data_IF_275869528755
#
_entry.id   IF_275869528755
#
_cell.length_a   1.000
_cell.length_b   1.000
_cell.length_c   1.000
_cell.angle_alpha   90.00
_cell.angle_beta   90.00
_cell.angle_gamma   90.00
#
_symmetry.space_group_name_H-M   'P 1'
#
loop_
_entity.id
_entity.type
_entity.pdbx_description
1 polymer ?
#
# COMPACT_ATOMS: atom_id res chain seq x y z
N UNK A 1 31.47 6.10 -12.49
CA UNK A 1 30.02 5.59 -11.48
C UNK A 1 30.55 6.56 -10.88
N UNK A 2 29.56 7.54 -10.25
CA UNK A 2 28.92 8.72 -9.72
C UNK A 2 28.35 7.77 -8.79
N UNK A 3 28.90 7.63 -7.50
CA UNK A 3 28.40 7.02 -5.96
C UNK A 3 26.91 8.07 -5.88
N UNK A 4 26.08 7.60 -5.44
CA UNK A 4 25.27 8.27 -5.11
C UNK A 4 24.48 8.19 -4.27
N UNK A 5 25.30 9.19 -2.97
CA UNK A 5 25.03 9.14 -1.51
C UNK A 5 23.46 9.58 -1.14
N UNK A 6 22.97 8.62 -1.58
CA UNK A 6 21.10 8.99 -0.73
C UNK A 6 21.17 9.14 0.58
N UNK A 7 20.92 10.58 0.87
CA UNK A 7 21.58 11.00 2.62
C UNK A 7 20.03 10.68 3.14
N UNK A 8 20.01 10.50 4.06
CA UNK A 8 18.58 9.87 5.37
C UNK A 8 17.75 10.89 5.46
N UNK A 9 18.43 12.50 4.93
CA UNK A 9 17.08 13.41 5.00
C UNK A 9 16.29 13.67 4.06
N UNK A 10 16.27 12.78 2.00
CA UNK A 10 15.96 13.03 1.60
C UNK A 10 14.34 11.80 1.53
N UNK A 11 14.54 10.37 2.41
CA UNK A 11 13.29 10.10 2.42
C UNK A 11 12.10 10.61 3.54
N UNK A 12 12.69 11.88 3.85
CA UNK A 12 11.85 12.54 5.47
C UNK A 12 10.79 13.23 4.55
N UNK A 13 11.19 14.57 3.44
CA UNK A 13 10.36 14.86 2.78
C UNK A 13 9.40 14.42 1.65
N UNK A 14 9.79 12.77 1.58
CA UNK A 14 9.14 12.17 0.41
C UNK A 14 7.98 11.64 1.05
N UNK A 15 7.76 11.58 2.49
CA UNK A 15 6.71 11.32 3.31
C UNK A 15 5.30 12.29 3.46
N UNK A 16 5.21 13.29 2.89
CA UNK A 16 4.62 14.28 2.89
C UNK A 16 4.49 15.08 1.64
N UNK A 17 4.93 15.25 0.58
CA UNK A 17 4.45 15.80 -0.70
C UNK A 17 3.43 14.67 -1.41
N UNK A 18 2.33 15.12 -1.56
CA UNK A 18 1.14 14.15 -2.28
C UNK A 18 2.01 14.54 -3.85
N UNK A 19 2.81 15.59 -4.28
CA UNK A 19 3.55 15.47 -5.22
C UNK A 19 4.95 14.89 -5.99
N UNK A 20 5.38 14.73 -4.66
CA UNK A 20 6.28 13.45 -4.72
C UNK A 20 6.03 12.24 -5.30
N UNK A 21 4.46 11.70 -4.65
CA UNK A 21 4.12 10.11 -4.38
C UNK A 21 3.49 10.12 -6.39
N UNK A 22 2.96 11.20 -6.13
CA UNK A 22 2.47 11.00 -8.29
C UNK A 22 3.45 11.07 -8.93
N UNK A 23 4.66 11.67 -8.89
CA UNK A 23 6.11 11.60 -9.91
C UNK A 23 6.44 10.20 -9.53
N UNK A 24 6.58 9.38 -8.57
CA UNK A 24 7.39 8.15 -8.07
C UNK A 24 6.57 6.83 -8.62
N UNK A 25 5.78 7.19 -9.39
CA UNK A 25 5.01 5.78 -9.98
C UNK A 25 5.72 4.55 -10.66
N UNK A 26 7.13 4.73 -11.07
CA UNK A 26 7.43 3.53 -11.52
C UNK A 26 8.46 2.87 -10.74
N UNK A 27 9.22 4.17 -9.91
CA UNK A 27 10.53 3.47 -8.60
C UNK A 27 9.95 3.00 -7.53
N UNK A 28 8.25 3.14 -6.99
CA UNK A 28 7.50 2.54 -6.01
C UNK A 28 6.93 1.22 -6.38
N UNK A 29 6.90 0.97 -7.57
CA UNK A 29 6.42 -0.63 -7.48
C UNK A 29 7.07 -1.41 -7.22
N UNK A 30 8.55 -1.55 -6.78
CA UNK A 30 9.35 -3.05 -7.07
C UNK A 30 8.97 -2.88 -5.66
N UNK A 31 8.99 -4.10 -4.99
CA UNK A 31 9.11 -4.54 -3.40
C UNK A 31 9.95 -4.16 -2.91
N UNK A 32 9.62 -3.11 -1.90
CA UNK A 32 10.51 -2.49 -1.07
C UNK A 32 10.94 -3.54 -0.12
N UNK A 33 12.47 -4.28 -0.51
CA UNK A 33 12.81 -4.78 0.71
C UNK A 33 13.51 -3.61 1.29
N UNK A 34 13.02 -3.76 2.55
CA UNK A 34 13.84 -3.04 3.79
C UNK A 34 14.90 -2.97 4.10
N UNK A 35 15.83 -2.13 4.51
CA UNK A 35 17.11 -2.07 4.28
C UNK A 35 17.64 -2.91 5.40
N UNK A 36 17.25 -4.26 5.86
CA UNK A 36 17.51 -4.76 6.93
C UNK A 36 17.40 -6.27 6.33
N UNK A 37 17.41 -6.99 4.73
CA UNK A 37 18.30 -7.85 4.56
C UNK A 37 19.64 -8.03 5.08
N UNK A 38 19.54 -8.31 6.45
CA UNK A 38 20.77 -9.22 7.18
C UNK A 38 21.33 -9.88 5.86
N UNK A 39 22.69 -9.90 5.69
CA UNK A 39 23.34 -10.46 4.20
C UNK A 39 23.27 -11.83 5.21
N UNK A 40 22.42 -12.63 5.38
CA UNK A 40 22.07 -13.85 6.21
C UNK A 40 23.15 -15.13 5.64
N UNK A 41 23.97 -15.40 6.55
CA UNK A 41 25.43 -16.04 6.22
C UNK A 41 24.78 -17.75 5.85
N UNK A 42 25.38 -17.91 5.05
CA UNK A 42 25.68 -19.37 3.87
C UNK A 42 24.80 -20.65 5.28
N UNK A 43 25.53 -20.58 6.29
CA UNK A 43 24.99 -21.65 7.50
C UNK A 43 23.65 -21.04 7.74
N UNK A 44 23.33 -19.84 7.40
CA UNK A 44 21.47 -19.58 7.96
C UNK A 44 20.58 -20.14 7.51
N UNK A 45 20.74 -20.77 6.17
CA UNK A 45 20.06 -21.81 5.36
C UNK A 45 19.70 -22.94 5.95
N UNK A 46 21.07 -23.72 6.44
CA UNK A 46 20.84 -25.05 7.19
C UNK A 46 19.96 -24.67 8.78
N UNK A 47 20.06 -23.75 9.34
CA UNK A 47 19.07 -23.62 10.61
C UNK A 47 17.47 -23.14 10.29
N UNK A 48 17.11 -22.74 8.73
CA UNK A 48 15.65 -22.42 8.80
C UNK A 48 14.37 -23.83 8.58
N UNK A 49 15.66 -24.78 8.70
CA UNK A 49 14.94 -26.20 8.59
C UNK A 49 14.64 -25.83 10.16
N UNK A 50 15.32 -25.99 11.59
CA UNK A 50 15.31 -26.68 12.85
C UNK A 50 14.67 -25.85 13.30
N UNK A 51 14.34 -24.33 13.27
CA UNK A 51 13.77 -23.47 13.77
C UNK A 51 12.43 -22.47 13.03
N UNK A 52 11.63 -23.00 13.19
CA UNK A 52 10.49 -22.13 12.72
C UNK A 52 10.94 -20.57 13.01
N UNK A 53 11.16 -20.21 12.09
CA UNK A 53 11.59 -18.26 12.25
C UNK A 53 10.34 -17.62 13.31
N UNK A 54 9.91 -17.99 14.26
CA UNK A 54 9.16 -16.90 14.88
C UNK A 54 9.77 -15.42 14.68
N UNK A 55 9.63 -15.01 13.76
CA UNK A 55 9.38 -13.91 13.40
C UNK A 55 9.04 -12.78 14.72
N UNK A 56 9.69 -11.73 15.62
CA UNK A 56 8.95 -11.41 17.19
C UNK A 56 7.58 -10.84 16.36
N UNK A 57 7.21 -10.72 17.16
CA UNK A 57 5.50 -10.34 16.89
C UNK A 57 5.54 -8.41 16.47
N UNK A 58 5.09 -8.74 15.34
CA UNK A 58 4.65 -7.08 15.05
C UNK A 58 4.46 -6.31 16.32
N UNK A 59 5.63 -4.97 16.64
CA UNK A 59 5.42 -4.34 17.48
C UNK A 59 3.99 -3.92 17.56
N UNK A 60 3.90 -4.15 19.34
CA UNK A 60 1.98 -4.13 19.70
C UNK A 60 1.30 -3.04 19.24
N UNK A 61 2.12 -1.71 19.02
CA UNK A 61 1.91 -0.45 18.91
C UNK A 61 1.88 0.15 17.26
N UNK A 62 1.92 -1.07 16.10
CA UNK A 62 1.32 -0.15 14.84
C UNK A 62 0.50 -0.38 14.14
N UNK A 63 -0.09 0.38 13.68
CA UNK A 63 -1.21 0.12 12.89
C UNK A 63 -0.65 0.03 11.05
N UNK A 64 -1.43 -1.11 10.92
CA UNK A 64 -1.09 -1.62 9.78
C UNK A 64 -2.64 -1.57 9.11
N UNK A 65 -2.71 -0.78 7.65
CA UNK A 65 -3.45 -1.09 6.28
C UNK A 65 -2.83 -1.84 5.34
N UNK A 66 -3.74 -2.23 4.63
CA UNK A 66 -3.00 -3.29 3.33
C UNK A 66 -4.28 -2.91 2.12
N UNK A 67 -3.85 -2.65 1.34
CA UNK A 67 -5.40 -2.95 0.13
C UNK A 67 -4.49 -3.47 -0.89
N UNK A 68 -5.54 -4.45 -0.73
CA UNK A 68 -5.90 -5.44 -2.24
C UNK A 68 -6.28 -5.98 -2.93
N UNK A 69 -5.81 -5.62 -4.50
CA UNK A 69 -6.51 -5.52 -5.98
C UNK A 69 -7.26 -6.93 -5.95
N UNK A 70 -7.56 -7.91 -5.30
CA UNK A 70 -8.14 -8.48 -5.95
C UNK A 70 -8.37 -9.83 -4.78
N UNK A 71 -9.14 -10.77 -4.61
CA UNK A 71 -9.12 -11.57 -3.60
C UNK A 71 -8.77 -13.04 -3.98
N UNK A 72 -8.79 -13.85 -3.11
CA UNK A 72 -7.90 -15.11 -3.22
C UNK A 72 -8.20 -15.90 -4.75
N UNK A 73 -9.44 -16.00 -5.13
CA UNK A 73 -9.79 -16.51 -6.15
C UNK A 73 -10.10 -15.69 -7.44
N UNK A 74 -9.46 -14.17 -7.57
CA UNK A 74 -9.49 -13.37 -8.56
C UNK A 74 -8.09 -12.90 -8.89
N UNK A 75 -7.86 -12.15 -10.22
CA UNK A 75 -7.08 -11.75 -10.65
C UNK A 75 -6.96 -10.44 -10.54
N UNK A 76 -5.56 -9.84 -10.28
CA UNK A 76 -4.97 -8.25 -11.08
C UNK A 76 -5.26 -8.34 -11.90
N UNK A 77 -5.77 -7.32 -12.68
CA UNK A 77 -6.10 -6.41 -13.72
C UNK A 77 -5.65 -5.05 -13.98
N UNK A 78 -4.75 -5.44 -15.27
CA UNK A 78 -4.49 -4.25 -16.15
C UNK A 78 -5.49 -3.76 -17.43
N UNK A 79 -5.88 -2.81 -17.34
CA UNK A 79 -6.53 -2.18 -18.29
C UNK A 79 -6.26 -0.55 -19.04
N UNK A 80 -7.13 -0.93 -20.48
CA UNK A 80 -6.20 0.95 -20.89
C UNK A 80 -7.52 1.69 -20.13
N UNK A 81 -7.13 2.54 -19.37
CA UNK A 81 -7.83 3.44 -18.46
C UNK A 81 -7.36 4.91 -18.77
N UNK A 82 -8.42 5.72 -19.27
CA UNK A 82 -8.32 7.08 -20.32
C UNK A 82 -7.17 7.25 -20.95
N UNK A 83 -6.52 6.10 -21.57
CA UNK A 83 -5.76 6.52 -22.78
C UNK A 83 -4.17 5.66 -22.28
N UNK A 84 -4.16 5.78 -21.13
CA UNK A 84 -2.81 4.91 -20.98
C UNK A 84 -2.95 3.78 -20.39
N UNK A 85 -2.52 2.20 -19.91
CA UNK A 85 -1.91 1.42 -19.65
C UNK A 85 -1.80 1.71 -17.72
N UNK A 86 -2.99 0.79 -16.91
CA UNK A 86 -2.37 0.79 -15.59
C UNK A 86 -3.47 -0.15 -15.02
N UNK A 87 -3.08 -0.41 -13.63
CA UNK A 87 -4.19 -1.46 -12.97
C UNK A 87 -5.50 -0.86 -12.56
N UNK A 88 -6.60 -1.72 -12.63
CA UNK A 88 -7.44 -1.22 -12.22
C UNK A 88 -7.42 -0.50 -10.80
N UNK A 89 -7.05 -1.45 -9.51
CA UNK A 89 -6.90 -1.27 -8.11
C UNK A 89 -5.90 0.57 -8.22
N UNK A 90 -4.54 0.53 -8.95
CA UNK A 90 -4.03 1.69 -8.65
C UNK A 90 -5.44 3.39 -9.30
N UNK A 91 -5.54 2.89 -10.57
CA UNK A 91 -6.11 3.53 -11.04
C UNK A 91 -7.52 4.35 -9.78
N UNK A 92 -8.58 3.24 -9.70
CA UNK A 92 -9.23 3.39 -8.47
C UNK A 92 -8.90 4.26 -7.15
N UNK A 93 -7.90 3.66 -6.93
CA UNK A 93 -6.96 4.33 -5.97
C UNK A 93 -6.74 5.89 -5.97
N UNK A 94 -6.41 6.63 -6.76
CA UNK A 94 -5.99 7.53 -7.58
C UNK A 94 -7.08 8.51 -7.82
N UNK A 95 -8.10 8.14 -8.19
CA UNK A 95 -9.50 8.67 -8.64
C UNK A 95 -10.03 8.65 -6.98
N UNK A 96 -9.98 8.26 -6.32
CA UNK A 96 -10.44 8.16 -5.10
C UNK A 96 -9.74 8.87 -4.55
N UNK A 97 -8.84 9.45 -4.04
CA UNK A 97 -8.18 10.19 -3.40
C UNK A 97 -8.17 11.69 -3.84
N UNK A 98 -8.17 12.06 -5.37
CA UNK A 98 -8.35 13.03 -5.84
C UNK A 98 -10.05 13.34 -5.64
N UNK A 99 -10.95 12.33 -5.22
CA UNK A 99 -12.17 12.67 -5.49
C UNK A 99 -12.61 13.62 -3.70
N UNK A 100 -11.97 12.94 -2.87
CA UNK A 100 -11.76 13.51 -1.41
C UNK A 100 -10.97 14.34 -1.26
N UNK A 101 -10.32 14.68 -1.98
CA UNK A 101 -8.98 16.02 -1.89
C UNK A 101 -7.96 15.74 -0.99
N UNK A 102 -7.60 14.11 -0.77
CA UNK A 102 -6.57 13.92 0.01
C UNK A 102 -7.04 13.74 1.26
N UNK A 103 -8.19 14.04 2.02
CA UNK A 103 -8.63 14.06 3.38
C UNK A 103 -9.84 13.02 3.70
N UNK A 104 -9.53 12.07 3.76
CA UNK A 104 -10.11 10.73 3.97
C UNK A 104 -9.70 9.72 5.33
N UNK A 105 -10.55 9.09 5.77
CA UNK A 105 -9.79 7.65 6.56
C UNK A 105 -9.65 6.82 5.65
N UNK A 106 -9.21 5.94 5.92
CA UNK A 106 -8.99 4.48 5.37
C UNK A 106 -10.23 3.57 4.80
N UNK A 107 -11.21 3.72 5.60
CA UNK A 107 -12.43 3.25 5.24
C UNK A 107 -13.20 4.20 4.22
N UNK A 108 -13.54 5.52 4.47
CA UNK A 108 -13.99 6.23 3.15
C UNK A 108 -13.35 5.91 1.98
N UNK A 109 -11.61 5.88 2.18
CA UNK A 109 -11.08 5.62 0.52
C UNK A 109 -11.60 4.32 -0.11
N UNK A 110 -11.30 3.38 0.82
CA UNK A 110 -11.94 2.00 0.53
C UNK A 110 -13.14 1.96 -0.11
N UNK A 111 -14.17 2.70 0.74
CA UNK A 111 -15.90 3.05 -0.07
C UNK A 111 -15.47 3.89 -1.38
N UNK A 112 -15.23 4.82 -1.06
CA UNK A 112 -14.78 5.69 -2.51
C UNK A 112 -14.38 4.65 -4.09
N UNK A 113 -13.30 3.77 -3.79
CA UNK A 113 -12.59 2.94 -4.84
C UNK A 113 -13.65 2.09 -5.27
N UNK A 114 -14.59 1.77 -4.06
CA UNK A 114 -15.69 0.37 -4.70
C UNK A 114 -16.05 1.15 -5.22
N UNK A 115 -17.11 1.98 -5.45
CA UNK A 115 -18.30 3.30 -6.06
C UNK A 115 -17.78 3.51 -7.40
N UNK A 116 -15.84 3.46 -7.90
CA UNK A 116 -15.42 3.36 -8.77
C UNK A 116 -15.02 2.65 -9.68
N UNK A 117 -14.70 1.30 -9.02
CA UNK A 117 -14.88 0.24 -9.45
C UNK A 117 -16.18 -0.61 -9.77
N UNK A 118 -16.95 0.06 -9.05
CA UNK A 118 -18.31 -0.60 -9.71
C UNK A 118 -18.50 0.40 -11.37
N UNK A 119 -18.12 1.63 -11.30
CA UNK A 119 -18.64 2.30 -12.41
C UNK A 119 -17.67 1.46 -13.71
N UNK A 120 -16.41 1.27 -13.83
CA UNK A 120 -15.55 0.20 -14.04
C UNK A 120 -15.88 -0.62 -14.56
N UNK A 121 -16.94 -1.08 -13.79
CA UNK A 121 -17.33 -2.39 -14.07
C UNK A 121 -18.54 -2.91 -15.18
N UNK A 122 -19.28 -1.75 -15.14
CA UNK A 122 -20.68 -1.25 -15.44
C UNK A 122 -19.96 -0.47 -16.53
N UNK A 123 -19.37 -0.26 -17.27
CA UNK A 123 -19.18 1.24 -18.18
C UNK A 123 -17.88 0.75 -19.42
N UNK A 124 -16.58 0.57 -18.24
CA UNK A 124 -14.95 0.53 -19.36
C UNK A 124 -14.48 -1.01 -19.14
N UNK A 125 -14.60 -1.76 -18.35
CA UNK A 125 -14.10 -3.00 -18.56
C UNK A 125 -15.27 -4.45 -17.93
N UNK A 126 -15.96 -4.11 -18.81
CA UNK A 126 -17.28 -5.30 -18.31
C UNK A 126 -16.84 -6.43 -17.56
N UNK A 127 -15.63 -7.25 -17.92
CA UNK A 127 -14.98 -8.71 -16.93
C UNK A 127 -14.46 -8.19 -16.39
N UNK A 128 -13.78 -6.78 -15.42
CA UNK A 128 -13.62 -6.80 -14.10
C UNK A 128 -14.18 -7.40 -13.41
N UNK A 129 -13.57 -8.96 -12.87
CA UNK A 129 -14.13 -9.86 -11.65
C UNK A 129 -13.63 -9.12 -10.26
N UNK A 130 -12.66 -8.05 -10.21
CA UNK A 130 -11.80 -7.79 -8.91
C UNK A 130 -13.09 -6.64 -7.74
N UNK A 131 -12.78 -7.29 -6.49
CA UNK A 131 -13.21 -6.61 -5.92
C UNK A 131 -12.18 -6.01 -4.65
N UNK A 132 -11.91 -4.40 -4.78
CA UNK A 132 -10.68 -4.28 -3.68
C UNK A 132 -11.09 -4.51 -2.15
N UNK A 133 -9.92 -4.55 -1.11
CA UNK A 133 -10.05 -5.34 -0.35
C UNK A 133 -9.68 -4.04 0.84
N UNK A 134 -9.75 -3.61 1.75
CA UNK A 134 -9.11 -3.18 2.85
C UNK A 134 -8.65 -4.66 3.91
N UNK A 135 -7.68 -4.87 4.42
CA UNK A 135 -7.70 -5.19 5.31
C UNK A 135 -6.46 -4.92 6.32
N UNK A 136 -6.68 -5.15 7.74
CA UNK A 136 -6.50 -4.62 9.08
C UNK A 136 -5.90 -5.28 9.40
N UNK A 137 -4.55 -4.42 11.00
CA UNK A 137 -4.38 -5.38 12.09
C UNK A 137 -5.32 -5.02 13.03
N UNK A 138 -4.72 -5.70 14.45
CA UNK A 138 -5.80 -5.69 15.75
C UNK A 138 -5.83 -4.64 16.05
N UNK A 139 -4.69 -3.76 15.91
CA UNK A 139 -4.76 -2.54 16.56
C UNK A 139 -5.46 -1.04 15.83
N UNK A 140 -5.62 -0.89 14.40
CA UNK A 140 -5.92 -0.05 13.21
C UNK A 140 -7.33 -0.17 13.49
N UNK A 141 -7.31 1.77 13.65
CA UNK A 141 -9.03 2.10 13.37
C UNK A 141 -9.05 2.28 12.12
N UNK A 142 -9.73 2.02 11.00
CA UNK A 142 -9.62 2.49 9.58
C UNK A 142 -10.55 3.78 9.56
N UNK A 143 -11.77 3.93 10.23
CA UNK A 143 -12.52 4.54 10.31
C UNK A 143 -12.15 6.30 10.98
N UNK A 144 -11.00 6.12 11.91
CA UNK A 144 -10.30 6.96 12.79
C UNK A 144 -9.29 7.62 12.40
N UNK A 145 -8.40 6.54 11.39
CA UNK A 145 -6.78 6.75 10.68
C UNK A 145 -7.16 7.86 9.51
N UNK A 146 -6.53 8.96 9.30
CA UNK A 146 -6.79 9.51 8.23
C UNK A 146 -5.48 8.92 7.22
N UNK A 147 -5.96 8.92 6.19
CA UNK A 147 -4.77 8.49 4.65
C UNK A 147 -3.80 10.00 4.70
N UNK A 148 -2.43 9.44 4.74
CA UNK A 148 -1.18 10.67 4.81
C UNK A 148 -1.21 11.88 5.83
N UNK A 149 -2.11 11.08 7.18
CA UNK A 149 -1.42 11.98 7.88
C UNK A 149 -0.06 10.94 9.00
N UNK A 150 0.65 11.98 9.07
CA UNK A 150 1.68 11.50 9.78
C UNK A 150 1.64 10.95 11.23
N UNK A 151 0.46 12.07 12.15
CA UNK A 151 0.41 11.33 13.31
C UNK A 151 -0.84 10.19 13.31
N UNK A 152 -1.46 9.59 12.28
CA UNK A 152 -2.20 8.40 12.28
C UNK A 152 -1.37 7.14 12.55
N UNK A 153 0.08 7.32 11.95
CA UNK A 153 1.38 6.20 11.92
C UNK A 153 1.59 5.96 13.43
N UNK A 154 1.23 6.20 13.98
CA UNK A 154 1.57 6.03 15.82
C UNK A 154 0.01 5.93 16.66
N UNK A 155 -1.20 6.13 16.10
CA UNK A 155 -2.16 5.80 17.01
C UNK A 155 -2.36 4.38 17.65
N UNK A 156 -1.59 3.47 18.00
CA UNK A 156 -1.98 2.28 18.44
C UNK A 156 -0.87 2.49 19.77
N UNK A 157 -0.89 3.22 20.45
CA UNK A 157 -0.52 3.71 22.15
C UNK A 157 -1.80 3.68 22.52
N UNK A 158 -2.40 3.35 23.28
CA UNK A 158 -3.74 3.60 24.51
C UNK A 158 -4.89 3.68 24.05
N UNK A 159 -5.19 2.49 23.95
CA UNK A 159 -6.73 1.44 24.28
C UNK A 159 -6.50 0.66 24.97
#
# INVERSE_FOLDING_TARGET
TENYDASQDDYSRCRCDPAAWLRAQHVNALPRRLPFELTKPLWSCLSEWCFQDVLPPLDEGVAAFCFTACRGSQSALEASLEGSAQGCLSYSLFQALEALNFKCTYLELCEAMGKIAQRLRAEVVPPMDQFFQLSYGKNAAPDECMVMDAGSAFVAKDR
#
